data_IF_771017125009
#
_entry.id   IF_771017125009
#
_cell.length_a   1.000
_cell.length_b   1.000
_cell.length_c   1.000
_cell.angle_alpha   90.00
_cell.angle_beta   90.00
_cell.angle_gamma   90.00
#
_symmetry.space_group_name_H-M   'P 1'
#
loop_
_entity.id
_entity.type
_entity.pdbx_description
1 polymer ?
#
# COMPACT_ATOMS: atom_id res chain seq x y z
N UNK A 1 1.37 49.66 -33.62
CA UNK A 1 0.56 48.47 -33.90
C UNK A 1 1.31 47.32 -34.41
N UNK A 2 1.49 46.17 -33.60
CA UNK A 2 0.20 45.43 -33.53
C UNK A 2 1.22 44.48 -32.18
N UNK A 3 0.13 44.13 -31.34
CA UNK A 3 0.22 43.23 -30.39
C UNK A 3 0.33 42.04 -30.75
N UNK A 4 0.36 40.75 -29.94
CA UNK A 4 0.23 39.52 -30.70
C UNK A 4 0.47 38.86 -29.17
N UNK A 5 -0.20 39.03 -28.14
CA UNK A 5 -1.10 38.23 -27.61
C UNK A 5 -1.65 37.29 -28.34
N UNK A 6 -0.84 35.84 -28.19
CA UNK A 6 -1.05 34.68 -28.11
C UNK A 6 -1.84 34.33 -26.76
N UNK A 7 -2.76 34.55 -26.73
CA UNK A 7 -4.06 33.97 -26.11
C UNK A 7 -3.24 32.90 -25.09
N UNK A 8 -3.93 33.23 -23.55
CA UNK A 8 -3.81 32.20 -22.50
C UNK A 8 -4.23 31.10 -23.20
N UNK A 9 -3.40 29.77 -23.54
CA UNK A 9 -4.36 28.71 -23.39
C UNK A 9 -4.69 28.52 -22.36
N UNK A 10 -5.97 27.93 -23.01
CA UNK A 10 -7.59 27.17 -21.95
C UNK A 10 -6.47 25.95 -20.79
N UNK A 11 -5.85 26.35 -19.70
CA UNK A 11 -5.09 25.43 -19.16
C UNK A 11 -6.61 25.13 -17.66
N UNK A 12 -6.97 24.12 -17.76
CA UNK A 12 -7.47 23.66 -17.03
C UNK A 12 -8.91 24.51 -16.15
N UNK A 13 -9.65 24.27 -16.87
CA UNK A 13 -11.11 24.86 -15.88
C UNK A 13 -11.46 24.89 -14.88
N UNK A 14 -11.84 23.80 -14.91
CA UNK A 14 -11.89 22.94 -14.02
C UNK A 14 -11.13 22.75 -12.43
N UNK A 15 -11.29 22.81 -11.22
CA UNK A 15 -10.98 22.82 -9.98
C UNK A 15 -11.03 20.88 -9.85
N UNK A 16 -10.07 20.44 -8.98
CA UNK A 16 -10.06 19.42 -8.38
C UNK A 16 -11.14 18.33 -7.28
N UNK A 17 -12.06 17.74 -8.07
CA UNK A 17 -12.90 16.95 -7.07
C UNK A 17 -12.99 15.65 -6.21
N UNK A 18 -13.14 15.92 -5.35
CA UNK A 18 -13.31 15.02 -4.57
C UNK A 18 -13.76 13.32 -5.39
N UNK A 19 -12.93 12.60 -5.34
CA UNK A 19 -14.06 11.32 -6.27
C UNK A 19 -14.82 10.75 -5.01
N UNK A 20 -16.00 9.93 -6.13
CA UNK A 20 -16.55 9.10 -4.86
C UNK A 20 -16.27 7.48 -5.24
N UNK A 21 -15.88 7.08 -4.09
CA UNK A 21 -15.11 5.83 -4.30
C UNK A 21 -16.07 5.16 -3.43
N UNK A 22 -17.03 4.97 -3.06
CA UNK A 22 -18.49 4.13 -2.77
C UNK A 22 -18.44 2.99 -3.59
N UNK A 23 -18.96 2.19 -3.38
CA UNK A 23 -19.66 0.90 -4.09
C UNK A 23 -20.85 0.27 -3.83
N UNK A 24 -21.31 1.34 -2.94
CA UNK A 24 -22.53 0.72 -2.09
C UNK A 24 -23.91 2.09 -2.71
N UNK A 25 -24.42 2.29 -1.53
CA UNK A 25 -25.36 3.51 -1.86
C UNK A 25 -25.05 4.74 -2.29
N UNK A 26 -25.91 5.22 -3.45
CA UNK A 26 -25.48 6.39 -3.88
C UNK A 26 -26.37 7.68 -3.76
N UNK A 27 -27.51 7.53 -2.61
CA UNK A 27 -28.76 7.99 -2.49
C UNK A 27 -28.04 9.51 -1.70
N UNK A 28 -27.17 9.23 -1.12
CA UNK A 28 -26.47 10.71 0.05
C UNK A 28 -25.24 11.08 -1.15
N UNK A 29 -24.81 12.49 -0.64
CA UNK A 29 -23.62 12.97 -1.52
C UNK A 29 -22.68 12.51 -1.15
N UNK A 30 -22.03 12.56 -1.15
CA UNK A 30 -20.34 11.59 -1.04
C UNK A 30 -19.54 12.22 -0.40
N UNK A 31 -19.15 11.83 1.26
CA UNK A 31 -17.90 12.47 2.13
C UNK A 31 -17.07 11.39 2.51
N UNK A 32 -16.09 11.84 2.03
CA UNK A 32 -14.55 10.96 2.47
C UNK A 32 -14.73 10.61 3.94
N UNK A 33 -14.52 9.90 4.22
CA UNK A 33 -14.91 9.86 5.83
C UNK A 33 -13.83 8.07 6.43
N UNK A 34 -13.52 8.73 7.63
CA UNK A 34 -12.94 6.86 8.48
C UNK A 34 -14.16 6.67 9.22
N UNK A 35 -14.57 5.69 8.67
CA UNK A 35 -15.82 4.59 9.34
C UNK A 35 -15.76 4.42 11.33
N UNK A 36 -16.29 4.32 11.92
CA UNK A 36 -15.69 3.92 13.30
C UNK A 36 -15.27 1.98 13.35
N UNK A 37 -14.24 2.08 14.21
CA UNK A 37 -14.00 0.86 14.94
C UNK A 37 -14.95 -0.26 15.06
N UNK A 38 -15.98 -0.15 15.66
CA UNK A 38 -17.07 -0.68 15.95
C UNK A 38 -18.26 -1.29 14.70
N UNK A 39 -17.74 -1.02 13.25
CA UNK A 39 -18.12 -1.35 12.01
C UNK A 39 -17.45 -2.41 11.78
N UNK A 40 -16.39 -3.07 12.17
CA UNK A 40 -15.42 -3.65 11.91
C UNK A 40 -15.70 -5.40 12.60
N UNK A 41 -16.31 -5.11 13.55
CA UNK A 41 -16.54 -6.29 14.10
C UNK A 41 -17.17 -7.48 13.40
N UNK A 42 -18.27 -7.25 12.53
CA UNK A 42 -18.76 -8.37 11.67
C UNK A 42 -17.85 -8.60 10.26
N UNK A 43 -16.92 -7.89 10.01
CA UNK A 43 -15.89 -8.27 8.96
C UNK A 43 -14.79 -9.19 9.59
N UNK A 44 -14.36 -9.08 10.43
CA UNK A 44 -13.60 -9.75 11.51
C UNK A 44 -14.27 -11.04 11.98
N UNK A 45 -15.78 -11.16 12.55
CA UNK A 45 -15.95 -12.20 12.29
C UNK A 45 -16.04 -13.17 10.96
N UNK A 46 -16.91 -12.66 10.09
CA UNK A 46 -16.96 -13.57 8.80
C UNK A 46 -15.37 -13.99 8.10
N UNK A 47 -14.22 -12.60 8.73
CA UNK A 47 -13.04 -13.75 7.88
C UNK A 47 -12.48 -14.49 8.97
N UNK A 48 -12.53 -14.60 10.13
CA UNK A 48 -12.28 -15.67 11.21
C UNK A 48 -13.24 -16.71 11.23
N UNK A 49 -14.21 -16.50 10.35
CA UNK A 49 -15.20 -18.00 10.34
C UNK A 49 -14.53 -18.74 9.27
N UNK A 50 -14.74 -20.07 10.70
CA UNK A 50 -14.75 -21.40 9.87
C UNK A 50 -14.54 -21.91 7.92
N UNK A 51 -13.36 -21.27 7.33
CA UNK A 51 -13.60 -21.02 6.21
C UNK A 51 -11.97 -21.61 5.37
N UNK A 52 -11.98 -22.90 4.86
CA UNK A 52 -10.71 -23.59 4.94
C UNK A 52 -9.66 -22.86 4.09
N UNK A 53 -10.32 -21.74 2.76
CA UNK A 53 -9.56 -20.52 2.00
C UNK A 53 -9.18 -19.59 2.38
N UNK A 54 -9.33 -19.69 3.59
CA UNK A 54 -8.86 -18.18 4.63
C UNK A 54 -7.88 -19.18 5.99
N UNK A 55 -6.66 -18.86 5.43
CA UNK A 55 -5.78 -19.32 6.25
C UNK A 55 -4.67 -18.52 6.43
N UNK A 56 -4.99 -17.47 7.22
CA UNK A 56 -4.70 -16.35 7.90
C UNK A 56 -4.60 -16.19 9.16
N UNK A 57 -3.29 -15.51 10.24
CA UNK A 57 -3.75 -15.17 11.69
C UNK A 57 -4.43 -14.02 11.64
N UNK A 58 -5.17 -14.38 12.87
CA UNK A 58 -6.57 -13.45 13.36
C UNK A 58 -5.68 -12.08 13.59
N UNK A 59 -4.76 -11.82 13.84
CA UNK A 59 -3.94 -10.35 13.15
C UNK A 59 -3.46 -9.85 12.24
N UNK A 60 -3.94 -10.84 11.13
CA UNK A 60 -3.83 -10.23 9.77
C UNK A 60 -5.32 -9.71 9.44
N UNK A 61 -6.41 -10.90 10.35
CA UNK A 61 -7.84 -10.33 9.77
C UNK A 61 -8.10 -8.88 10.23
N UNK A 62 -7.74 -8.32 11.33
CA UNK A 62 -7.80 -7.10 12.21
C UNK A 62 -7.24 -6.43 11.19
N UNK A 63 -6.16 -6.48 10.60
CA UNK A 63 -5.26 -5.42 9.86
C UNK A 63 -6.28 -5.59 8.11
N UNK A 64 -6.65 -6.25 7.93
CA UNK A 64 -7.82 -6.28 6.70
C UNK A 64 -9.09 -5.64 7.29
N UNK A 65 -9.94 -6.22 8.40
CA UNK A 65 -11.15 -5.51 8.64
C UNK A 65 -10.68 -3.84 9.38
N UNK A 66 -9.96 -3.23 9.41
CA UNK A 66 -9.46 -2.22 10.43
C UNK A 66 -8.55 -1.31 8.84
N UNK A 67 -8.58 -2.29 7.73
CA UNK A 67 -7.69 -1.41 6.39
C UNK A 67 -9.07 -1.03 5.53
N UNK A 68 -10.06 -1.68 5.68
CA UNK A 68 -11.26 -1.57 4.98
C UNK A 68 -11.96 0.05 4.85
N UNK A 69 -12.44 1.08 3.86
CA UNK A 69 -12.90 1.41 3.55
C UNK A 69 -14.52 1.67 3.76
N UNK A 70 -14.58 0.56 3.73
CA UNK A 70 -16.23 0.14 3.36
C UNK A 70 -15.95 -1.57 3.80
N UNK A 71 -15.72 -1.46 5.73
CA UNK A 71 -15.62 -2.81 5.99
C UNK A 71 -17.42 -3.57 5.91
N UNK A 72 -17.98 -3.04 6.10
CA UNK A 72 -19.37 -3.77 5.42
C UNK A 72 -19.46 -4.51 4.53
N UNK A 73 -18.53 -4.33 3.18
CA UNK A 73 -18.20 -4.82 1.87
C UNK A 73 -17.05 -6.42 1.86
N UNK A 74 -16.85 -6.10 3.02
CA UNK A 74 -16.25 -7.75 3.55
C UNK A 74 -16.61 -8.65 4.05
N UNK A 75 -18.01 -8.21 4.28
CA UNK A 75 -19.09 -9.07 4.67
C UNK A 75 -19.77 -9.77 3.63
N UNK A 76 -19.73 -11.14 3.41
CA UNK A 76 -20.10 -11.89 2.14
C UNK A 76 -18.80 -11.60 1.25
N UNK A 77 -18.00 -11.11 0.95
CA UNK A 77 -17.14 -10.86 0.25
C UNK A 77 -16.56 -12.21 -0.44
N UNK A 78 -16.69 -12.49 -2.21
CA UNK A 78 -16.54 -13.54 -2.33
C UNK A 78 -14.81 -14.08 -2.72
N UNK A 79 -14.34 -14.72 -2.48
CA UNK A 79 -13.03 -15.34 -2.27
C UNK A 79 -12.78 -15.60 -3.78
N UNK A 80 -12.11 -15.17 -4.10
CA UNK A 80 -11.62 -15.47 -5.92
C UNK A 80 -10.33 -16.51 -5.75
N UNK A 81 -9.86 -17.46 -6.47
CA UNK A 81 -9.19 -18.69 -6.74
C UNK A 81 -8.01 -18.03 -7.41
N UNK A 82 -6.96 -17.74 -7.58
CA UNK A 82 -5.97 -17.52 -8.21
C UNK A 82 -5.12 -18.89 -9.06
N UNK A 83 -4.79 -19.08 -10.15
CA UNK A 83 -4.19 -20.49 -10.12
C UNK A 83 -2.43 -20.06 -10.38
N UNK A 84 -1.98 -20.92 -9.62
CA UNK A 84 -0.32 -20.59 -9.96
C UNK A 84 0.08 -21.88 -9.86
N UNK A 85 1.78 -21.92 -10.47
CA UNK A 85 2.32 -22.81 -10.77
C UNK A 85 2.25 -24.11 -9.60
N UNK A 86 2.36 -23.91 -8.24
CA UNK A 86 2.14 -25.18 -7.17
C UNK A 86 0.65 -25.11 -6.30
N UNK A 87 0.01 -24.64 -6.71
CA UNK A 87 -1.34 -24.59 -6.48
C UNK A 87 -2.58 -23.33 -6.98
N UNK A 88 -3.45 -23.08 -5.44
CA UNK A 88 -4.37 -21.94 -6.08
C UNK A 88 -3.96 -20.54 -4.68
N UNK A 89 -3.76 -20.01 -5.18
CA UNK A 89 -4.18 -18.54 -4.18
C UNK A 89 -5.65 -17.95 -4.10
N UNK A 90 -5.89 -18.02 -2.34
CA UNK A 90 -7.39 -17.70 -2.15
C UNK A 90 -7.15 -15.76 -1.92
N UNK A 91 -7.73 -15.05 -2.61
CA UNK A 91 -7.68 -13.79 -2.99
C UNK A 91 -9.51 -13.00 -2.29
N UNK A 92 -9.24 -11.76 -1.13
CA UNK A 92 -9.95 -11.48 -1.11
C UNK A 92 -9.74 -9.61 -2.21
N UNK A 93 -11.08 -9.02 -2.92
CA UNK A 93 -11.03 -7.63 -3.60
C UNK A 93 -11.50 -6.33 -2.17
N UNK A 94 -10.71 -5.53 -1.96
CA UNK A 94 -11.87 -4.81 -1.61
C UNK A 94 -11.03 -2.67 -1.07
N UNK A 95 -11.81 -2.13 -1.04
CA UNK A 95 -10.66 -0.79 -1.25
C UNK A 95 -10.35 0.07 0.18
N UNK A 96 -8.70 0.07 0.64
CA UNK A 96 -7.99 0.25 1.63
C UNK A 96 -8.05 1.64 1.96
N UNK A 97 -7.63 1.76 3.07
CA UNK A 97 -6.59 3.03 3.45
C UNK A 97 -5.10 2.97 2.87
N UNK A 98 -4.50 3.82 2.32
CA UNK A 98 -3.62 3.75 1.78
C UNK A 98 -2.29 3.17 2.73
N UNK A 99 -2.61 4.58 3.83
CA UNK A 99 -1.60 4.09 5.18
C UNK A 99 -1.91 3.18 6.31
N UNK A 100 -2.36 2.14 5.40
CA UNK A 100 -2.66 1.07 6.89
C UNK A 100 -1.82 -0.16 5.88
N UNK A 101 -1.26 0.09 5.16
CA UNK A 101 -0.72 -1.09 4.24
C UNK A 101 0.51 -0.10 4.34
N UNK A 102 1.89 -1.32 3.95
CA UNK A 102 2.79 -0.89 3.50
C UNK A 102 4.07 -1.46 2.44
N UNK A 103 4.33 -0.82 1.61
CA UNK A 103 5.45 -1.71 0.60
C UNK A 103 6.03 -2.75 1.31
N UNK A 104 5.83 -3.94 -0.16
CA UNK A 104 7.12 -4.79 0.38
C UNK A 104 8.19 -4.28 -0.30
N UNK A 105 9.30 -4.86 0.39
CA UNK A 105 11.10 -4.51 -0.17
C UNK A 105 10.84 -5.21 -1.52
N UNK A 106 10.41 -6.96 -1.73
CA UNK A 106 10.31 -7.55 -2.75
C UNK A 106 9.37 -7.47 -4.23
N UNK A 107 9.56 -6.21 -4.93
CA UNK A 107 9.59 -6.19 -5.99
C UNK A 107 10.54 -6.14 -6.90
N UNK A 108 10.12 -6.87 -7.79
CA UNK A 108 10.69 -7.06 -9.63
C UNK A 108 11.77 -6.08 -9.97
N UNK A 109 11.22 -4.85 -9.50
CA UNK A 109 11.61 -3.34 -10.12
C UNK A 109 12.42 -2.93 -9.28
N UNK A 110 13.43 -3.56 -8.19
CA UNK A 110 14.50 -3.27 -7.63
C UNK A 110 15.22 -3.90 -6.93
N UNK A 111 15.38 -5.47 -8.02
CA UNK A 111 16.31 -6.42 -8.06
C UNK A 111 17.45 -6.31 -8.25
N UNK A 112 17.64 -5.00 -9.17
CA UNK A 112 18.57 -4.67 -9.70
C UNK A 112 19.50 -3.65 -8.63
N UNK A 113 18.78 -3.69 -7.37
CA UNK A 113 19.39 -3.16 -6.17
C UNK A 113 18.92 -3.72 -4.32
N UNK A 114 18.62 -4.77 -4.64
CA UNK A 114 18.27 -5.69 -3.80
C UNK A 114 18.75 -7.25 -3.98
N UNK A 115 20.19 -7.14 -4.27
CA UNK A 115 20.86 -8.63 -4.29
C UNK A 115 20.89 -9.66 -3.00
N UNK A 116 20.12 -10.52 -3.46
CA UNK A 116 20.16 -11.82 -2.41
C UNK A 116 21.27 -12.33 -2.45
N UNK A 117 21.81 -12.08 -1.41
CA UNK A 117 23.33 -12.98 -1.03
C UNK A 117 23.81 -13.62 -1.74
N UNK A 118 24.00 -13.78 -3.15
CA UNK A 118 25.16 -13.95 -4.30
C UNK A 118 26.03 -13.08 -4.71
N UNK A 119 25.84 -12.02 -4.81
CA UNK A 119 26.60 -11.11 -5.48
C UNK A 119 27.75 -10.52 -4.56
N UNK A 120 29.32 -10.86 -4.76
CA UNK A 120 30.37 -10.87 -3.77
C UNK A 120 30.72 -9.10 -4.43
N UNK A 121 30.51 -8.28 -5.47
CA UNK A 121 30.78 -7.29 -5.91
C UNK A 121 29.97 -6.32 -5.47
N UNK A 122 28.75 -6.42 -4.67
CA UNK A 122 28.04 -5.62 -3.96
C UNK A 122 29.29 -4.55 -2.75
N UNK A 123 28.54 -3.04 -3.63
CA UNK A 123 29.68 -2.07 -2.41
C UNK A 123 28.88 -1.78 -0.93
N UNK A 124 29.73 -1.82 -0.08
CA UNK A 124 29.27 -1.84 1.63
C UNK A 124 27.81 -1.01 1.54
N UNK A 125 27.00 -0.17 0.88
CA UNK A 125 26.32 0.19 0.96
C UNK A 125 24.72 -0.60 0.71
N UNK A 126 24.83 -1.45 0.12
CA UNK A 126 23.74 -2.58 -0.15
C UNK A 126 24.00 -3.97 0.52
N UNK A 127 22.98 -3.62 1.65
CA UNK A 127 22.58 -4.82 2.36
C UNK A 127 21.43 -5.81 1.79
N UNK A 128 22.19 -6.90 1.73
CA UNK A 128 21.71 -8.16 1.60
C UNK A 128 20.67 -8.55 2.37
N UNK A 129 19.20 -8.21 1.57
CA UNK A 129 18.54 -8.97 2.91
C UNK A 129 17.93 -10.24 2.27
N UNK A 130 17.72 -10.79 3.20
CA UNK A 130 16.84 -12.19 2.97
C UNK A 130 15.67 -12.41 2.11
N UNK A 131 15.32 -13.37 1.62
CA UNK A 131 14.27 -13.67 0.87
C UNK A 131 13.25 -14.06 2.31
N UNK A 132 12.24 -13.64 2.22
CA UNK A 132 11.15 -14.18 3.30
C UNK A 132 10.69 -15.61 3.34
N UNK A 133 10.78 -16.04 3.88
CA UNK A 133 10.15 -17.50 4.40
C UNK A 133 8.29 -17.81 4.53
N UNK A 134 8.53 -19.09 4.17
CA UNK A 134 6.67 -19.64 4.76
C UNK A 134 6.44 -19.10 6.21
N UNK A 135 5.39 -18.68 6.32
CA UNK A 135 5.18 -19.50 7.96
C UNK A 135 4.41 -20.78 7.95
N UNK A 136 4.47 -21.47 8.97
CA UNK A 136 4.07 -23.36 9.03
C UNK A 136 2.74 -23.42 9.04
N UNK A 137 1.76 -22.59 9.39
CA UNK A 137 0.18 -22.61 9.03
C UNK A 137 -0.38 -21.62 8.00
N UNK A 138 0.10 -20.66 8.52
CA UNK A 138 -0.54 -19.59 7.85
C UNK A 138 -0.10 -18.68 6.22
N UNK A 139 -1.05 -17.95 5.50
CA UNK A 139 -0.45 -18.15 4.57
C UNK A 139 0.31 -16.36 4.51
N UNK A 140 1.44 -16.29 5.37
CA UNK A 140 2.30 -14.83 5.59
C UNK A 140 3.46 -15.54 5.15
N UNK A 141 3.81 -14.17 4.85
CA UNK A 141 5.96 -13.95 4.74
C UNK A 141 6.30 -13.63 6.01
N UNK A 142 7.10 -14.36 6.03
CA UNK A 142 8.35 -14.23 7.50
C UNK A 142 9.30 -13.50 6.97
N UNK A 143 9.58 -12.87 7.31
CA UNK A 143 10.93 -11.95 7.71
C UNK A 143 11.45 -11.87 8.30
N UNK A 144 13.02 -12.35 8.04
CA UNK A 144 13.97 -12.66 9.03
C UNK A 144 14.90 -12.02 9.75
N UNK A 145 14.87 -10.94 8.68
CA UNK A 145 16.52 -9.37 9.25
C UNK A 145 15.71 -8.86 10.33
N UNK A 146 16.73 -7.95 10.68
CA UNK A 146 16.12 -7.09 11.48
C UNK A 146 15.22 -6.02 11.27
N UNK A 147 14.40 -5.74 12.12
CA UNK A 147 13.52 -4.15 11.26
C UNK A 147 14.20 -3.20 10.75
N UNK A 148 15.13 -2.68 11.69
CA UNK A 148 15.74 -1.43 11.13
C UNK A 148 16.46 -1.28 10.41
N UNK A 149 16.71 -2.79 9.29
CA UNK A 149 17.40 -3.18 7.91
C UNK A 149 16.55 -2.98 6.70
N UNK A 150 15.26 -3.74 7.63
CA UNK A 150 13.76 -3.87 6.78
C UNK A 150 13.37 -2.42 6.77
N UNK A 151 13.25 -1.48 7.62
CA UNK A 151 12.78 -0.06 7.80
C UNK A 151 14.06 1.31 6.59
N UNK A 152 14.77 0.47 6.71
CA UNK A 152 16.04 1.56 5.91
C UNK A 152 16.08 1.05 4.74
N UNK A 153 15.20 -0.16 3.98
CA UNK A 153 15.69 -0.82 2.94
C UNK A 153 13.78 0.14 2.16
N UNK A 154 13.29 -0.60 3.03
CA UNK A 154 11.46 -0.27 2.25
C UNK A 154 11.89 1.47 1.91
N UNK A 155 12.39 2.42 2.56
CA UNK A 155 12.50 3.52 2.46
C UNK A 155 13.44 4.34 1.55
N UNK A 156 14.26 3.41 0.87
CA UNK A 156 15.22 3.80 -0.13
C UNK A 156 14.36 2.99 -1.41
N UNK A 157 13.91 1.90 -0.90
CA UNK A 157 12.86 1.49 -2.14
C UNK A 157 11.54 2.24 -2.89
N UNK A 158 11.19 2.96 -1.79
CA UNK A 158 9.75 4.10 -1.95
C UNK A 158 10.84 5.24 -2.86
N UNK A 159 11.28 5.75 -2.31
CA UNK A 159 12.27 6.75 -2.40
C UNK A 159 12.82 6.41 -4.52
N UNK A 160 13.20 5.40 -4.71
CA UNK A 160 13.54 4.98 -6.21
C UNK A 160 12.78 4.92 -6.24
N UNK A 161 11.32 3.87 -6.43
CA UNK A 161 10.21 3.68 -7.35
C UNK A 161 9.31 5.03 -7.43
N UNK A 162 8.62 6.04 -6.44
CA UNK A 162 8.92 7.30 -6.69
C UNK A 162 9.50 8.08 -7.64
N UNK A 163 10.73 8.06 -7.84
CA UNK A 163 11.40 8.79 -9.09
C UNK A 163 11.31 8.23 -10.34
N UNK A 164 12.00 6.59 -10.61
CA UNK A 164 11.52 5.97 -11.39
C UNK A 164 10.08 5.90 -12.28
N UNK A 165 9.11 5.99 -11.52
CA UNK A 165 7.90 5.12 -12.44
C UNK A 165 7.03 6.13 -11.56
N UNK A 166 6.65 7.76 -11.55
CA UNK A 166 5.58 8.75 -11.31
C UNK A 166 4.42 8.07 -11.24
N UNK A 167 3.41 8.06 -11.07
CA UNK A 167 2.01 8.16 -11.05
C UNK A 167 1.28 9.48 -10.68
N UNK A 168 0.44 9.58 -11.70
CA UNK A 168 -0.54 11.03 -11.48
C UNK A 168 -1.48 10.54 -10.43
N UNK A 169 -1.36 10.91 -9.08
CA UNK A 169 -2.57 10.96 -8.30
C UNK A 169 -3.36 12.17 -8.01
N UNK A 170 -4.20 12.06 -7.29
CA UNK A 170 -5.39 13.13 -6.98
C UNK A 170 -6.00 13.75 -7.85
N UNK A 171 -6.08 13.93 -8.71
CA UNK A 171 -6.66 14.13 -9.98
C UNK A 171 -7.46 13.18 -10.57
N UNK A 172 -6.80 11.89 -10.25
CA UNK A 172 -7.27 10.64 -10.63
C UNK A 172 -6.84 9.53 -8.74
N UNK A 173 -7.73 8.51 -9.39
CA UNK A 173 -7.85 7.96 -8.04
C UNK A 173 -6.90 6.73 -8.79
N UNK A 174 -6.19 6.09 -7.75
CA UNK A 174 -5.72 4.34 -8.63
C UNK A 174 -7.13 3.69 -8.70
N UNK A 175 -6.63 2.95 -9.85
CA UNK A 175 -7.34 2.11 -10.24
C UNK A 175 -7.59 1.02 -10.46
N UNK A 176 -5.84 0.71 -10.68
CA UNK A 176 -5.51 -0.96 -10.80
C UNK A 176 -5.43 -1.34 -9.37
N UNK A 177 -6.06 -2.59 -8.99
CA UNK A 177 -5.32 -3.03 -7.35
C UNK A 177 -4.64 -3.11 -7.18
N UNK A 178 -3.67 -2.43 -6.12
CA UNK A 178 -2.55 -3.14 -5.29
C UNK A 178 -2.73 -4.52 -4.87
N UNK A 179 -1.59 -5.47 -5.13
CA UNK A 179 -1.79 -6.70 -4.32
C UNK A 179 -0.68 -7.09 -3.05
N UNK A 180 -1.74 -7.26 -2.05
CA UNK A 180 -0.98 -7.05 -0.74
C UNK A 180 -0.86 -8.93 0.23
N UNK A 181 -0.41 -8.92 0.72
CA UNK A 181 -0.10 -10.19 1.41
C UNK A 181 0.20 -10.26 2.82
N UNK A 182 -0.44 -10.84 3.96
CA UNK A 182 0.13 -10.60 5.57
C UNK A 182 1.83 -11.03 5.53
N UNK A 183 2.28 -9.89 6.52
CA UNK A 183 3.76 -10.29 6.57
C UNK A 183 3.72 -10.41 8.01
N UNK A 184 4.70 -11.05 8.76
CA UNK A 184 5.68 -11.34 9.69
C UNK A 184 6.68 -11.31 10.45
N UNK A 185 7.38 -10.54 11.06
CA UNK A 185 8.39 -10.22 11.64
C UNK A 185 9.41 -10.90 12.48
N UNK A 186 9.78 -11.55 12.29
CA UNK A 186 10.98 -12.00 13.83
C UNK A 186 11.56 -11.68 14.46
N UNK A 187 12.12 -10.50 13.99
CA UNK A 187 13.12 -9.82 14.93
C UNK A 187 12.42 -7.91 14.61
N UNK A 188 11.21 -7.79 15.46
CA UNK A 188 10.37 -6.51 15.13
C UNK A 188 11.17 -5.55 15.80
N UNK A 189 11.98 -5.17 16.86
CA UNK A 189 12.55 -4.78 16.99
C UNK A 189 11.87 -3.55 18.42
N UNK A 190 10.72 -2.67 17.91
CA UNK A 190 10.01 -1.83 18.03
C UNK A 190 8.53 -2.31 17.92
N UNK A 191 8.04 -2.32 16.71
CA UNK A 191 7.09 -2.31 16.00
C UNK A 191 6.43 -3.25 14.39
N UNK A 192 5.43 -3.73 14.57
CA UNK A 192 4.82 -4.43 14.63
C UNK A 192 5.21 -5.96 14.28
N UNK A 193 4.46 -6.73 15.14
CA UNK A 193 4.95 -8.42 14.69
C UNK A 193 4.58 -8.52 13.19
N UNK A 194 2.78 -8.39 12.96
CA UNK A 194 2.51 -8.63 11.62
C UNK A 194 2.25 -7.40 10.83
N UNK A 195 2.09 -7.48 9.64
CA UNK A 195 1.22 -6.17 9.11
C UNK A 195 1.44 -6.49 7.49
N UNK A 196 0.51 -5.67 6.24
CA UNK A 196 -0.10 -6.19 5.25
C UNK A 196 1.27 -5.54 4.52
N UNK A 197 1.51 -6.07 3.67
CA UNK A 197 2.83 -5.54 2.66
C UNK A 197 2.25 -5.66 0.79
N UNK A 198 2.06 -4.55 0.62
CA UNK A 198 2.66 -4.28 -1.01
C UNK A 198 3.67 -5.06 -1.41
N UNK A 199 2.84 -6.29 -2.85
CA UNK A 199 4.07 -7.39 -3.19
C UNK A 199 3.59 -6.80 -4.73
N UNK A 200 2.88 -6.30 -4.95
CA UNK A 200 2.46 -5.51 -5.98
C UNK A 200 1.91 -3.97 -6.47
N UNK A 201 2.47 -3.23 -7.06
CA UNK A 201 1.89 -1.40 -6.82
C UNK A 201 2.28 -0.95 -6.06
N UNK A 202 3.72 -1.30 -5.75
CA UNK A 202 5.03 -0.26 -4.79
C UNK A 202 4.72 1.48 -5.48
N UNK A 203 4.58 1.42 -6.63
CA UNK A 203 4.83 2.87 -7.76
C UNK A 203 3.38 4.03 -7.34
N UNK A 204 2.26 3.02 -7.42
CA UNK A 204 1.15 3.77 -7.10
C UNK A 204 1.14 3.82 -5.45
N UNK A 205 1.31 3.01 -5.00
CA UNK A 205 0.89 3.27 -3.25
C UNK A 205 2.27 4.48 -3.09
N UNK A 206 3.54 4.14 -3.36
CA UNK A 206 4.18 6.00 -3.11
C UNK A 206 4.28 7.02 -3.56
N UNK A 207 3.29 6.68 -5.31
CA UNK A 207 2.39 7.96 -5.73
C UNK A 207 1.56 8.59 -4.57
N UNK A 208 0.75 7.75 -4.10
CA UNK A 208 -0.25 8.36 -3.08
C UNK A 208 0.32 9.23 -1.90
N UNK A 209 1.61 8.02 -1.38
CA UNK A 209 2.18 8.59 0.10
C UNK A 209 3.24 10.25 -0.29
N UNK A 210 3.42 10.63 -1.71
CA UNK A 210 4.28 11.33 -1.79
C UNK A 210 4.07 12.75 -1.58
N UNK A 211 2.68 13.10 -1.25
CA UNK A 211 2.59 14.67 -0.83
C UNK A 211 2.15 14.70 0.94
N UNK A 212 2.00 13.44 1.55
CA UNK A 212 1.43 13.26 2.65
C UNK A 212 2.43 13.97 3.90
N UNK A 213 2.31 14.97 4.80
CA UNK A 213 3.51 15.77 5.15
C UNK A 213 2.75 15.26 6.90
N UNK A 214 3.24 15.03 7.55
CA UNK A 214 2.94 14.40 8.81
C UNK A 214 3.66 15.17 9.79
N UNK A 215 3.06 15.83 11.34
CA UNK A 215 4.00 16.38 12.20
C UNK A 215 5.12 15.58 13.19
N UNK A 216 6.19 16.43 12.66
CA UNK A 216 7.59 15.38 13.11
C UNK A 216 7.30 14.64 14.44
N UNK A 217 6.14 15.18 15.39
CA UNK A 217 5.95 14.72 16.44
C UNK A 217 4.93 13.29 16.54
N UNK A 218 4.12 13.65 15.39
CA UNK A 218 3.93 11.73 15.06
C UNK A 218 4.82 10.61 14.56
N UNK A 219 5.97 11.09 14.20
CA UNK A 219 6.99 10.53 13.97
C UNK A 219 7.98 9.77 14.66
N UNK A 220 8.24 11.04 15.41
CA UNK A 220 9.91 10.54 17.14
C UNK A 220 9.05 11.59 17.93
N UNK A 221 9.94 11.68 18.78
CA UNK A 221 9.44 12.49 20.00
C UNK A 221 10.42 13.44 19.82
N UNK A 222 9.56 14.53 19.30
CA UNK A 222 10.63 16.11 19.11
C UNK A 222 9.57 17.50 19.36
N UNK A 223 10.75 18.50 19.62
CA UNK A 223 10.03 19.44 19.71
C UNK A 223 9.94 20.61 18.06
N UNK A 224 10.42 19.44 17.13
CA UNK A 224 10.27 20.31 16.31
C UNK A 224 8.70 20.39 15.13
N UNK A 225 8.80 22.16 15.15
CA UNK A 225 7.09 21.69 14.52
C UNK A 225 6.86 22.21 13.08
N UNK A 226 8.06 21.95 12.34
CA UNK A 226 7.83 21.77 10.76
C UNK A 226 7.69 19.90 10.63
N UNK A 227 6.73 19.82 9.38
CA UNK A 227 5.88 18.54 8.63
C UNK A 227 6.91 18.12 8.17
N UNK A 228 7.35 16.84 8.42
CA UNK A 228 8.02 15.98 7.61
C UNK A 228 7.04 15.11 6.76
N UNK A 229 8.00 15.00 5.43
CA UNK A 229 7.71 13.98 4.55
C UNK A 229 7.16 12.44 5.47
N UNK A 230 6.19 11.80 4.69
CA UNK A 230 5.67 10.72 5.29
C UNK A 230 6.57 9.47 4.54
N UNK A 231 8.02 9.05 5.12
CA UNK A 231 8.17 7.58 5.03
C UNK A 231 7.84 6.19 5.10
N UNK A 232 7.84 5.59 4.41
CA UNK A 232 7.24 3.99 4.80
C UNK A 232 7.49 3.89 6.37
N UNK A 233 8.55 3.75 6.09
CA UNK A 233 9.28 3.18 8.01
C UNK A 233 8.45 3.87 9.20
N UNK A 234 7.68 5.16 9.05
CA UNK A 234 7.12 6.18 9.87
C UNK A 234 5.85 5.17 10.08
N UNK A 235 5.04 4.43 9.06
CA UNK A 235 3.69 3.98 8.87
C UNK A 235 4.30 2.45 9.70
N UNK A 236 5.23 1.87 9.50
CA UNK A 236 5.61 0.83 9.87
C UNK A 236 6.31 0.80 11.70
N UNK A 237 6.78 1.78 11.97
CA UNK A 237 6.62 2.23 13.30
C UNK A 237 5.73 2.21 14.04
N UNK A 238 4.76 2.75 13.41
CA UNK A 238 3.12 3.15 14.31
C UNK A 238 2.40 1.83 14.52
N UNK A 239 1.69 1.35 15.58
CA UNK A 239 0.68 0.81 15.50
C UNK A 239 -0.45 0.88 14.89
N UNK A 240 -1.65 -0.47 14.27
CA UNK A 240 -2.14 -0.19 13.48
C UNK A 240 -3.70 0.87 13.99
N UNK A 241 -3.71 1.18 15.07
CA UNK A 241 -4.88 1.87 15.85
C UNK A 241 -4.24 3.38 15.28
N UNK A 242 -2.47 3.57 15.88
CA UNK A 242 -2.30 5.17 15.60
C UNK A 242 -2.03 5.50 14.01
N UNK A 243 -1.59 4.54 13.14
CA UNK A 243 -1.77 4.81 11.77
C UNK A 243 -3.21 4.95 11.62
N UNK A 244 -4.11 4.52 11.78
CA UNK A 244 -5.54 4.81 11.36
C UNK A 244 -6.33 6.06 12.30
N UNK A 245 -5.84 6.39 13.13
CA UNK A 245 -5.82 8.22 13.35
C UNK A 245 -5.04 9.20 12.79
N UNK A 246 -3.89 8.58 12.66
CA UNK A 246 -3.50 9.11 11.16
C UNK A 246 -4.08 9.59 10.30
N UNK A 247 -4.64 8.20 9.78
CA UNK A 247 -5.49 8.49 8.50
C UNK A 247 -6.93 9.94 8.76
N UNK A 248 -7.59 9.33 10.04
CA UNK A 248 -8.58 10.13 10.11
C UNK A 248 -8.41 11.22 10.55
N UNK A 249 -7.18 11.90 11.14
CA UNK A 249 -6.57 12.83 11.09
C UNK A 249 -6.53 13.54 9.52
N UNK A 250 -5.47 13.60 9.20
CA UNK A 250 -5.35 13.85 7.37
C UNK A 250 -6.75 14.20 6.67
N UNK A 251 -7.72 13.04 6.79
CA UNK A 251 -8.71 13.58 6.37
C UNK A 251 -9.56 14.24 6.91
N UNK A 252 -9.90 14.52 8.14
CA UNK A 252 -10.26 15.94 8.91
C UNK A 252 -10.23 17.07 8.32
N UNK A 253 -8.21 17.53 8.16
CA UNK A 253 -7.74 18.01 8.24
C UNK A 253 -7.91 18.73 6.86
N UNK A 254 -7.51 18.00 5.72
CA UNK A 254 -8.05 18.03 4.28
C UNK A 254 -9.54 18.89 4.06
N UNK A 255 -10.75 18.11 4.47
CA UNK A 255 -12.35 18.74 4.74
C UNK A 255 -11.80 20.01 5.53
N UNK A 256 -11.26 20.44 6.47
CA UNK A 256 -11.54 21.41 7.22
C UNK A 256 -10.84 22.56 6.13
N UNK A 257 -9.65 22.42 5.40
CA UNK A 257 -8.88 23.03 4.71
C UNK A 257 -9.95 23.78 3.09
N UNK A 258 -10.05 22.64 2.54
CA UNK A 258 -11.29 22.36 1.87
C UNK A 258 -12.55 23.85 1.85
N UNK A 259 -12.63 23.55 3.13
CA UNK A 259 -14.11 24.27 3.87
C UNK A 259 -13.44 25.72 4.22
N UNK A 260 -12.48 26.42 4.79
CA UNK A 260 -11.84 27.08 4.67
C UNK A 260 -11.18 27.96 3.69
N UNK A 261 -10.94 27.24 2.83
CA UNK A 261 -10.42 28.01 1.45
C UNK A 261 -11.69 28.77 0.54
N UNK A 262 -12.38 29.53 1.43
CA UNK A 262 -13.44 30.25 0.70
C UNK A 262 -13.45 30.97 -0.55
N UNK A 263 -13.96 31.64 -1.57
CA UNK A 263 -13.83 32.48 -2.81
C UNK A 263 -13.53 31.36 -3.61
N UNK A 264 -12.57 32.62 -5.00
CA UNK A 264 -12.19 32.24 -6.42
C UNK A 264 -11.03 32.52 -6.66
N UNK A 265 -10.19 33.09 -5.25
CA UNK A 265 -8.74 33.69 -5.80
C UNK A 265 -7.61 32.05 -6.16
N UNK A 266 -6.94 32.42 -7.14
CA UNK A 266 -6.00 31.26 -7.41
C UNK A 266 -5.20 30.61 -6.16
N UNK A 267 -4.97 31.42 -5.16
CA UNK A 267 -4.41 30.51 -3.78
C UNK A 267 -5.97 29.91 -3.07
N UNK A 268 -6.57 30.16 -2.79
CA UNK A 268 -7.88 29.65 -2.53
C UNK A 268 -8.03 28.50 -3.46
N UNK A 269 -8.17 28.58 -4.55
CA UNK A 269 -8.16 27.33 -5.34
C UNK A 269 -7.35 26.03 -5.24
N UNK A 270 -6.39 26.51 -5.40
CA UNK A 270 -5.05 25.62 -5.02
C UNK A 270 -4.75 25.11 -3.44
N UNK A 271 -5.38 25.52 -2.58
CA UNK A 271 -5.33 25.20 -1.28
C UNK A 271 -6.68 24.08 -1.23
N UNK A 272 -7.67 24.23 -2.15
CA UNK A 272 -9.00 23.60 -2.05
C UNK A 272 -8.01 21.95 -2.90
N UNK A 273 -7.71 22.33 -4.06
CA UNK A 273 -6.90 21.60 -4.89
C UNK A 273 -5.96 20.50 -4.44
N UNK A 274 -5.79 20.88 -3.19
CA UNK A 274 -3.76 20.16 -2.68
C UNK A 274 -4.89 19.53 -1.54
N UNK A 275 -5.63 20.02 -0.45
CA UNK A 275 -6.52 18.82 0.24
C UNK A 275 -8.06 17.76 -0.40
N UNK A 276 -8.23 18.14 -1.88
CA UNK A 276 -8.42 17.31 -2.29
C UNK A 276 -7.73 15.95 -3.24
N UNK A 277 -6.80 16.28 -3.63
CA UNK A 277 -5.27 15.22 -3.76
C UNK A 277 -5.27 14.84 -2.99
N UNK A 278 -4.93 15.08 -1.52
CA UNK A 278 -4.96 14.53 -0.44
C UNK A 278 -6.20 13.10 -0.08
N UNK A 279 -7.32 13.79 -0.02
CA UNK A 279 -8.51 13.19 0.06
C UNK A 279 -8.33 11.76 -0.72
N UNK A 280 -8.15 12.04 -2.26
CA UNK A 280 -8.15 11.41 -3.31
C UNK A 280 -7.30 10.15 -3.17
N UNK A 281 -5.82 10.40 -2.93
CA UNK A 281 -4.99 9.55 -2.31
C UNK A 281 -4.93 8.92 -1.50
N UNK A 282 -5.87 8.86 -0.36
CA UNK A 282 -6.10 8.35 1.01
C UNK A 282 -6.66 6.78 0.73
N UNK A 283 -7.07 6.17 0.09
CA UNK A 283 -7.72 5.56 -0.94
C UNK A 283 -7.04 4.47 -1.84
N UNK A 284 -7.23 2.90 -1.87
CA UNK A 284 -6.49 2.53 -2.90
C UNK A 284 -7.53 0.71 -2.97
N UNK A 285 -7.89 0.32 -4.36
CA UNK A 285 -8.38 -0.80 -4.57
C UNK A 285 -7.44 -1.79 -3.96
N UNK A 286 -7.53 -2.96 -2.76
CA UNK A 286 -6.57 -3.89 -3.05
C UNK A 286 -7.57 -5.47 -3.09
N UNK A 287 -6.49 -6.32 -3.71
CA UNK A 287 -6.13 -7.73 -3.63
C UNK A 287 -5.56 -8.21 -2.82
N UNK A 288 -6.01 -8.80 -1.61
CA UNK A 288 -5.39 -9.19 -0.06
C UNK A 288 -5.00 -10.94 -0.52
N UNK A 289 -4.28 -11.99 -0.33
CA UNK A 289 -3.95 -13.11 -0.46
C UNK A 289 -4.10 -13.50 0.75
N UNK A 290 -5.39 -14.31 1.41
CA UNK A 290 -6.02 -14.61 2.27
C UNK A 290 -5.21 -16.51 2.20
N UNK A 291 -5.11 -16.79 1.38
CA UNK A 291 -4.81 -18.27 1.51
C UNK A 291 -4.35 -19.13 0.65
N UNK A 292 -4.16 -20.50 0.55
CA UNK A 292 -2.94 -21.18 -0.04
C UNK A 292 -3.39 -22.43 -0.10
N UNK A 293 -3.42 -23.19 -1.29
CA UNK A 293 -3.70 -24.67 -1.26
C UNK A 293 -2.67 -25.00 -2.26
N UNK A 294 -1.76 -25.59 -1.66
CA UNK A 294 -0.77 -26.38 -2.61
C UNK A 294 -1.53 -27.58 -3.85
N UNK A 295 -0.81 -27.95 -4.73
CA UNK A 295 -1.49 -29.16 -5.48
C UNK A 295 -0.41 -30.39 -4.70
N UNK A 296 0.18 -30.26 -4.06
CA UNK A 296 0.91 -31.16 -3.04
C UNK A 296 0.35 -30.60 -1.73
N UNK A 297 -0.41 -31.39 -0.89
CA UNK A 297 -0.90 -31.36 0.69
C UNK A 297 -0.05 -31.65 1.33
N UNK A 298 0.96 -32.48 1.27
CA UNK A 298 2.65 -32.25 2.14
C UNK A 298 3.08 -31.25 2.03
N UNK A 299 2.96 -30.68 1.43
CA UNK A 299 3.92 -29.09 1.50
C UNK A 299 3.64 -28.06 2.11
N UNK A 300 2.21 -28.27 1.89
CA UNK A 300 1.27 -26.98 3.30
C UNK A 300 1.64 -25.70 2.68
N UNK A 301 2.05 -24.95 3.64
CA UNK A 301 2.58 -23.39 3.06
C UNK A 301 4.11 -23.52 2.49
N UNK A 302 4.95 -24.30 2.52
CA UNK A 302 6.31 -24.03 2.44
C UNK A 302 6.77 -23.57 1.12
N UNK A 303 5.50 -23.70 -0.10
CA UNK A 303 5.23 -22.96 -1.29
C UNK A 303 5.11 -21.85 -0.91
N UNK A 304 4.46 -21.29 -0.33
CA UNK A 304 3.62 -19.86 -0.71
C UNK A 304 4.50 -19.31 -1.03
N UNK A 305 5.37 -18.54 -0.32
CA UNK A 305 6.45 -17.36 -0.50
C UNK A 305 6.65 -17.42 -2.37
N UNK A 306 6.98 -18.95 -3.17
CA UNK A 306 7.06 -19.29 -4.86
C UNK A 306 5.96 -18.68 -5.07
N UNK A 307 4.19 -19.00 -4.57
CA UNK A 307 3.08 -19.03 -5.26
C UNK A 307 2.86 -17.18 -5.40
N UNK A 308 2.99 -16.93 -4.38
CA UNK A 308 3.40 -15.36 -4.19
C UNK A 308 4.26 -14.64 -5.42
N UNK A 309 5.15 -15.00 -5.47
CA UNK A 309 6.24 -14.60 -6.63
C UNK A 309 5.75 -14.83 -7.88
N UNK A 310 5.31 -16.07 -8.27
CA UNK A 310 4.82 -16.81 -9.75
C UNK A 310 3.86 -15.57 -10.12
N UNK A 311 2.86 -15.52 -9.15
CA UNK A 311 1.88 -14.30 -9.06
C UNK A 311 2.63 -12.77 -9.89
N UNK A 312 3.49 -12.42 -9.01
CA UNK A 312 4.13 -11.18 -9.66
C UNK A 312 4.78 -11.04 -10.59
N UNK A 313 5.77 -12.31 -10.80
CA UNK A 313 6.02 -12.19 -12.75
C UNK A 313 5.23 -12.48 -13.44
N UNK A 314 4.03 -12.97 -13.19
CA UNK A 314 2.80 -12.68 -13.92
C UNK A 314 2.12 -11.59 -14.90
N UNK A 315 2.03 -11.16 -13.61
CA UNK A 315 1.42 -9.51 -13.38
C UNK A 315 2.39 -8.78 -13.90
N UNK A 316 4.01 -8.39 -14.09
CA UNK A 316 4.77 -8.11 -14.82
C UNK A 316 4.99 -7.88 -16.22
N UNK A 317 4.19 -8.01 -16.64
CA UNK A 317 4.41 -8.17 -18.65
C UNK A 317 4.07 -6.22 -18.25
N UNK A 318 5.48 -5.99 -17.75
CA UNK A 318 5.59 -4.37 -18.31
C UNK A 318 6.81 -4.47 -18.41
N UNK A 319 8.04 -5.17 -18.45
CA UNK A 319 9.20 -5.61 -18.56
C UNK A 319 10.07 -4.24 -18.74
N UNK A 320 10.67 -3.78 -17.91
CA UNK A 320 12.02 -2.82 -18.19
C UNK A 320 13.08 -3.90 -18.58
N UNK A 321 13.91 -3.41 -19.94
CA UNK A 321 14.81 -4.50 -20.37
C UNK A 321 15.79 -4.95 -19.48
N UNK A 322 15.96 -6.08 -19.28
CA UNK A 322 16.88 -6.50 -18.40
C UNK A 322 18.77 -6.04 -18.82
N UNK A 323 19.31 -5.58 -18.23
CA UNK A 323 20.51 -5.18 -18.78
C UNK A 323 21.04 -6.91 -19.24
N UNK A 324 21.71 -6.67 -20.49
CA UNK A 324 22.02 -8.14 -21.28
C UNK A 324 22.69 -9.08 -20.29
N UNK A 325 23.94 -8.87 -19.54
CA UNK A 325 24.49 -9.04 -18.49
C UNK A 325 23.64 -10.36 -17.76
N UNK A 326 22.21 -9.68 -17.25
CA UNK A 326 21.50 -10.14 -16.25
C UNK A 326 20.91 -11.01 -16.81
N UNK A 327 20.25 -11.21 -17.90
CA UNK A 327 19.63 -12.12 -18.90
C UNK A 327 19.87 -13.32 -18.48
N UNK A 328 21.34 -14.00 -18.24
CA UNK A 328 21.40 -15.34 -18.18
C UNK A 328 21.17 -16.18 -16.98
N UNK A 329 20.60 -15.43 -15.48
CA UNK A 329 20.48 -15.04 -14.27
C UNK A 329 18.98 -16.19 -14.00
N UNK A 330 17.80 -15.68 -14.87
CA UNK A 330 16.97 -15.61 -14.84
C UNK A 330 15.99 -17.10 -15.82
N UNK A 331 16.78 -17.50 -15.84
CA UNK A 331 16.63 -19.11 -16.81
C UNK A 331 16.56 -20.20 -15.95
#
# INVERSE_FOLDING_TARGET
MSTIDTTDERDDIDGIEVIDIRSGDRSTPFEHRVEPVSKTTKAIKFLEGKRPDIQISSSAVRRIAFGAVEPALLEGARLERHRVETGWLSVITYRAYTLLLSPAIENDRLLDEAHYAADPDTSNNQRVLAMPTAHDTDATLVYTDAMDDLLAAIDRASKSVGKSNPQEVGRRIVERPLTAVPVTFLNPGRHPDDDLSIVDGNSRWASCTADIKVPSSSIRPTNAKDPESLLPSHLMRLPLTERRDLVREIVKNAHRDINAATGTSRAARAKRDQATRLLNAMTVPVQVIVGYTDDNPSMGMRRFPVAVRSLLMRMNVGVKSFEPSSQNGVT
#
